data_IF_925984925301
#
_entry.id   IF_925984925301
#
_cell.length_a   1.000
_cell.length_b   1.000
_cell.length_c   1.000
_cell.angle_alpha   90.00
_cell.angle_beta   90.00
_cell.angle_gamma   90.00
#
_symmetry.space_group_name_H-M   'P 1'
#
loop_
_entity.id
_entity.type
_entity.pdbx_description
1 polymer ?
#
# COMPACT_ATOMS: atom_id res chain seq x y z
N UNK A 1 -16.12 1.73 -4.64
CA UNK A 1 -14.35 1.26 -4.62
C UNK A 1 -14.46 1.74 -6.25
N UNK A 2 -14.52 3.67 -6.71
CA UNK A 2 -14.22 3.54 -8.62
C UNK A 2 -12.57 3.76 -8.30
N UNK A 3 -12.08 4.80 -7.43
CA UNK A 3 -10.56 5.69 -7.35
C UNK A 3 -9.77 3.73 -7.60
N UNK A 4 -9.43 3.28 -7.34
CA UNK A 4 -8.32 2.00 -7.32
C UNK A 4 -8.65 1.40 -8.60
N UNK A 5 -10.06 1.32 -9.59
CA UNK A 5 -10.22 1.14 -10.58
C UNK A 5 -9.96 1.95 -11.52
N UNK A 6 -9.76 3.52 -11.41
CA UNK A 6 -9.37 4.22 -12.18
C UNK A 6 -8.34 4.14 -13.34
N UNK A 7 -8.02 4.38 -14.29
CA UNK A 7 -7.09 4.82 -14.99
C UNK A 7 -6.20 5.67 -14.58
N UNK A 8 -6.43 6.69 -13.65
CA UNK A 8 -5.38 7.68 -12.83
C UNK A 8 -4.86 6.84 -11.78
N UNK A 9 -5.16 6.61 -11.34
CA UNK A 9 -4.60 5.30 -10.24
C UNK A 9 -3.57 4.22 -11.09
N UNK A 10 -4.13 3.57 -12.19
CA UNK A 10 -3.30 2.74 -12.62
C UNK A 10 -1.83 3.24 -12.90
N UNK A 11 -2.20 4.59 -13.72
CA UNK A 11 -1.06 5.30 -14.09
C UNK A 11 0.08 5.94 -13.25
N UNK A 12 -0.59 6.23 -12.12
CA UNK A 12 0.15 6.98 -11.00
C UNK A 12 1.27 5.82 -10.14
N UNK A 13 0.37 4.76 -10.09
CA UNK A 13 0.94 3.46 -9.30
C UNK A 13 2.12 2.75 -9.85
N UNK A 14 1.91 2.71 -11.01
CA UNK A 14 2.80 1.99 -12.10
C UNK A 14 4.21 3.05 -12.03
N UNK A 15 3.76 4.55 -12.02
CA UNK A 15 5.11 5.29 -11.88
C UNK A 15 5.79 5.21 -10.48
N UNK A 16 4.86 4.73 -9.33
CA UNK A 16 5.56 4.92 -8.10
C UNK A 16 6.26 3.44 -8.25
N UNK A 17 6.25 2.62 -8.50
CA UNK A 17 6.87 1.29 -8.72
C UNK A 17 7.97 1.69 -9.31
N UNK A 18 8.18 2.38 -10.63
CA UNK A 18 8.90 1.93 -11.48
C UNK A 18 10.11 3.16 -10.96
N UNK A 19 9.53 4.28 -9.80
CA UNK A 19 10.22 5.39 -9.50
C UNK A 19 10.78 4.50 -8.31
N UNK A 20 10.31 3.93 -7.23
CA UNK A 20 10.79 2.55 -6.16
C UNK A 20 11.78 1.37 -7.11
N UNK A 21 11.71 1.32 -8.06
CA UNK A 21 12.89 0.35 -8.92
C UNK A 21 11.77 -1.18 -8.69
N UNK A 22 10.42 -1.46 -8.35
CA UNK A 22 9.34 -2.31 -7.86
C UNK A 22 10.75 -3.01 -6.84
N UNK A 23 11.08 -1.81 -5.92
CA UNK A 23 11.79 -2.46 -4.25
C UNK A 23 11.02 -2.08 -3.30
N UNK A 24 10.50 -2.76 -2.30
CA UNK A 24 9.69 -2.60 -0.78
C UNK A 24 10.11 -1.60 -0.02
N UNK A 25 10.11 -0.27 -0.27
CA UNK A 25 10.94 0.75 0.40
C UNK A 25 11.06 0.85 1.81
N UNK A 26 10.12 0.21 3.01
CA UNK A 26 10.47 -0.30 4.15
C UNK A 26 11.35 -0.83 4.41
N UNK A 27 11.13 -2.01 3.35
CA UNK A 27 12.36 -3.15 3.54
C UNK A 27 14.31 -2.39 3.13
N UNK A 28 13.78 -1.69 2.71
CA UNK A 28 15.16 -0.73 2.17
C UNK A 28 15.79 0.09 2.53
N UNK A 29 14.88 0.82 4.00
CA UNK A 29 14.93 1.60 5.17
C UNK A 29 15.71 0.36 5.96
N UNK A 30 15.46 -0.86 5.84
CA UNK A 30 16.27 -1.49 7.19
C UNK A 30 17.10 -2.38 6.60
N UNK A 31 17.75 -1.88 5.33
CA UNK A 31 18.71 -3.04 4.65
C UNK A 31 18.35 -4.06 3.77
N UNK A 32 17.23 -4.56 3.72
CA UNK A 32 16.87 -5.24 3.01
C UNK A 32 16.13 -5.32 1.57
N UNK A 33 16.50 -6.43 0.33
CA UNK A 33 16.02 -6.61 -0.87
C UNK A 33 14.59 -6.73 -0.59
N UNK A 34 13.88 -6.13 -0.94
CA UNK A 34 12.42 -7.32 -1.42
C UNK A 34 11.43 -6.46 -2.66
N UNK A 35 11.39 -7.43 -3.86
CA UNK A 35 10.98 -6.77 -5.30
C UNK A 35 9.85 -7.86 -5.47
N UNK A 36 9.39 -8.28 -6.48
CA UNK A 36 8.50 -8.73 -7.24
C UNK A 36 8.83 -10.72 -6.90
N UNK A 37 7.74 -10.93 -6.53
CA UNK A 37 7.78 -13.07 -6.33
C UNK A 37 6.73 -13.18 -7.32
N UNK A 38 7.46 -13.97 -8.33
CA UNK A 38 6.64 -14.51 -9.57
C UNK A 38 5.77 -15.51 -8.64
N UNK A 39 5.79 -15.97 -7.69
CA UNK A 39 5.54 -17.64 -6.76
C UNK A 39 3.93 -16.99 -6.63
N UNK A 40 4.30 -15.47 -6.16
CA UNK A 40 2.87 -14.81 -5.01
C UNK A 40 2.23 -14.12 -6.60
N UNK A 41 0.63 -14.05 -5.92
CA UNK A 41 -0.52 -13.54 -6.72
C UNK A 41 0.10 -12.13 -6.57
N UNK A 42 0.44 -11.44 -5.46
CA UNK A 42 0.91 -10.58 -5.20
C UNK A 42 2.22 -10.14 -4.38
N UNK A 43 3.11 -9.42 -4.28
CA UNK A 43 4.07 -9.23 -4.25
C UNK A 43 4.41 -8.15 -3.39
N UNK A 44 4.43 -6.95 -3.94
CA UNK A 44 4.29 -5.54 -4.02
C UNK A 44 3.01 -4.73 -3.90
N UNK A 45 2.74 -3.64 -3.38
CA UNK A 45 1.98 -2.85 -3.95
C UNK A 45 2.32 -1.09 -3.09
N UNK A 46 1.45 -0.16 -3.95
CA UNK A 46 1.89 1.32 -3.51
C UNK A 46 0.42 1.66 -2.60
N UNK A 47 0.88 2.19 -1.23
CA UNK A 47 0.17 2.64 -0.55
C UNK A 47 0.64 3.91 -0.12
N UNK A 48 -0.36 4.47 0.39
CA UNK A 48 -0.88 6.12 0.90
C UNK A 48 0.15 6.26 2.38
N UNK A 49 1.05 7.14 2.12
CA UNK A 49 1.82 7.18 3.46
C UNK A 49 0.24 7.45 4.64
N UNK A 50 0.14 8.76 4.19
CA UNK A 50 -1.36 9.41 4.80
C UNK A 50 -2.41 9.19 3.89
N UNK A 51 -3.25 8.77 4.83
CA UNK A 51 -4.22 7.84 4.37
C UNK A 51 -5.26 8.42 3.70
N UNK A 52 -6.02 7.88 2.22
CA UNK A 52 -6.78 8.49 1.65
C UNK A 52 -7.66 9.06 2.20
N UNK A 53 -8.59 8.81 2.97
CA UNK A 53 -9.98 8.92 3.74
C UNK A 53 -9.84 10.53 4.46
N UNK A 54 -8.86 10.76 5.24
CA UNK A 54 -8.38 11.71 5.78
C UNK A 54 -7.46 13.26 4.28
N UNK A 55 -6.92 12.34 3.76
CA UNK A 55 -5.79 13.35 2.86
C UNK A 55 -6.54 12.98 1.71
N UNK A 56 -7.80 13.22 0.49
CA UNK A 56 -8.37 12.68 -0.59
C UNK A 56 -7.65 13.83 -1.37
N UNK A 57 -7.19 15.15 -1.24
CA UNK A 57 -5.89 15.81 -1.85
C UNK A 57 -4.88 15.33 -2.36
N UNK A 58 -4.31 14.69 -1.22
CA UNK A 58 -2.73 13.78 -1.99
C UNK A 58 -3.32 12.29 -2.06
N UNK A 59 -3.93 11.93 -3.07
CA UNK A 59 -4.36 10.67 -3.43
C UNK A 59 -3.63 10.54 -4.71
N UNK A 60 -2.98 11.03 -5.24
CA UNK A 60 -2.06 11.07 -6.38
C UNK A 60 -0.91 11.47 -6.19
N UNK A 61 -0.94 12.20 -5.02
CA UNK A 61 0.46 12.85 -4.77
C UNK A 61 1.83 11.26 -4.68
N UNK A 62 3.02 11.86 -5.68
CA UNK A 62 3.79 10.91 -5.65
C UNK A 62 4.65 11.07 -4.43
N UNK A 63 4.72 11.92 -3.57
CA UNK A 63 5.34 12.04 -2.12
C UNK A 63 4.79 11.46 -1.13
N UNK A 64 2.85 11.59 -1.51
CA UNK A 64 2.29 10.30 -0.47
C UNK A 64 1.97 8.94 -0.40
N UNK A 65 2.70 8.59 -1.53
CA UNK A 65 2.69 7.34 -2.35
C UNK A 65 3.79 6.24 -2.53
N UNK A 66 4.42 5.12 -1.30
CA UNK A 66 5.01 4.27 -1.06
C UNK A 66 4.75 2.65 -1.31
N UNK A 67 6.07 2.68 -2.69
CA UNK A 67 6.03 1.03 -2.81
C UNK A 67 6.55 0.11 -1.68
N UNK A 68 5.20 -0.79 -1.04
CA UNK A 68 5.72 -1.80 0.02
C UNK A 68 5.22 -2.96 -0.72
N UNK A 69 6.20 -4.15 0.14
CA UNK A 69 5.87 -6.18 0.00
C UNK A 69 4.36 -6.15 0.82
N UNK A 70 3.63 -7.02 0.65
CA UNK A 70 2.52 -7.45 1.37
C UNK A 70 2.69 -7.46 2.72
N UNK A 71 3.81 -8.02 3.29
CA UNK A 71 4.13 -8.00 4.77
C UNK A 71 4.41 -6.56 5.49
N UNK A 72 4.93 -5.36 4.89
CA UNK A 72 5.03 -4.12 5.36
C UNK A 72 3.67 -3.35 5.43
N UNK A 73 3.02 -3.95 4.14
CA UNK A 73 1.55 -3.12 3.91
C UNK A 73 0.51 -3.77 4.88
N UNK A 74 0.39 -5.20 5.49
CA UNK A 74 -0.12 -5.51 6.32
C UNK A 74 0.47 -4.94 7.76
N UNK A 75 1.48 -4.88 8.01
CA UNK A 75 1.99 -3.93 9.02
C UNK A 75 1.64 -3.08 9.60
N UNK A 76 1.81 -1.61 8.33
CA UNK A 76 1.51 -0.72 8.67
C UNK A 76 -0.23 -1.00 9.31
N UNK A 77 -1.41 -1.60 8.22
CA UNK A 77 -2.35 -1.38 8.72
C UNK A 77 -3.09 -2.32 9.52
N UNK A 78 -2.08 -2.83 10.47
CA UNK A 78 -2.14 -3.48 11.52
C UNK A 78 -3.12 -4.58 11.61
N UNK A 79 -3.00 -6.06 10.53
CA UNK A 79 -4.25 -6.13 10.18
C UNK A 79 -4.06 -7.73 10.89
N UNK A 80 -3.17 -7.83 11.95
CA UNK A 80 -2.79 -9.05 12.00
C UNK A 80 -2.80 -8.48 14.39
N UNK A 81 -2.88 -7.23 14.87
CA UNK A 81 -3.26 -7.06 15.92
C UNK A 81 -4.84 -7.33 16.52
N UNK A 82 -6.07 -7.53 16.09
CA UNK A 82 -7.27 -7.41 16.05
C UNK A 82 -7.94 -8.44 16.95
N UNK A 83 -7.06 -9.73 16.91
CA UNK A 83 -7.49 -10.89 17.78
C UNK A 83 -7.85 -10.73 19.43
N UNK A 84 -7.36 -9.56 19.91
CA UNK A 84 -7.48 -9.07 21.13
C UNK A 84 -8.10 -7.68 21.45
N UNK A 85 -8.57 -6.67 20.90
CA UNK A 85 -9.31 -5.60 21.33
C UNK A 85 -10.85 -5.50 20.48
N UNK A 86 -11.57 -5.80 20.98
CA UNK A 86 -13.19 -5.04 21.07
C UNK A 86 -13.67 -4.87 19.79
N UNK A 87 -14.45 -5.15 19.08
CA UNK A 87 -16.08 -4.66 18.58
C UNK A 87 -16.10 -3.59 18.48
N UNK A 88 -16.03 -2.92 17.39
CA UNK A 88 -17.15 -1.58 17.06
C UNK A 88 -16.70 -1.18 16.26
N UNK A 89 -17.74 -1.68 15.12
CA UNK A 89 -18.39 -1.23 13.81
C UNK A 89 -17.67 -0.30 13.37
N UNK A 90 -18.09 -0.56 11.89
CA UNK A 90 -17.46 0.06 10.54
C UNK A 90 -16.09 0.40 10.24
N UNK A 91 -15.73 -0.70 10.04
CA UNK A 91 -14.19 -0.44 8.74
C UNK A 91 -14.40 -1.30 7.99
N UNK A 92 -15.02 -0.54 6.33
CA UNK A 92 -15.37 -0.71 5.14
C UNK A 92 -14.63 0.34 4.78
N UNK A 93 -13.22 0.08 3.79
CA UNK A 93 -13.30 -0.68 2.66
C UNK A 93 -11.86 -0.35 2.06
N UNK A 94 -11.09 -1.84 2.88
CA UNK A 94 -9.65 -1.91 2.14
C UNK A 94 -9.55 -2.84 1.63
N UNK A 95 -10.96 -4.20 1.22
CA UNK A 95 -10.33 -5.20 0.85
C UNK A 95 -10.32 -5.51 -0.78
N UNK A 96 -9.15 -5.68 -0.96
CA UNK A 96 -8.30 -5.27 -1.77
C UNK A 96 -8.45 -6.97 -2.51
#
# INVERSE_FOLDING_TARGET
MRFYKSKQWRDVREQVLKRDNYECQACKRQGKVTTIDKSKHKSLDVDHILELESHPELAYDMDNLETLCVSCHNKKHNRYQSKWKMKNENSKDEKW
#
